data_IF_364380225066
#
_entry.id   IF_364380225066
#
_cell.length_a   1.000
_cell.length_b   1.000
_cell.length_c   1.000
_cell.angle_alpha   90.00
_cell.angle_beta   90.00
_cell.angle_gamma   90.00
#
_symmetry.space_group_name_H-M   'P 1'
#
loop_
_entity.id
_entity.type
_entity.pdbx_description
1 polymer ?
#
# COMPACT_ATOMS: atom_id res chain seq x y z
N UNK A 1 -46.32 -70.06 5.17
CA UNK A 1 -44.58 -69.30 4.60
C UNK A 1 -44.26 -69.65 6.42
N UNK A 2 -43.38 -71.19 7.21
CA UNK A 2 -42.95 -70.84 8.63
C UNK A 2 -42.00 -69.73 8.57
N UNK A 3 -41.78 -68.88 9.54
CA UNK A 3 -41.18 -68.20 10.13
C UNK A 3 -39.53 -69.24 10.57
N UNK A 4 -38.16 -68.84 9.75
CA UNK A 4 -37.27 -69.64 10.14
C UNK A 4 -36.86 -69.63 11.90
N UNK A 5 -36.22 -70.55 12.43
CA UNK A 5 -36.36 -70.86 13.47
C UNK A 5 -34.87 -69.98 14.02
N UNK A 6 -34.87 -70.04 15.05
CA UNK A 6 -34.14 -68.21 15.40
C UNK A 6 -32.77 -68.78 15.36
N UNK A 7 -32.74 -70.11 15.19
CA UNK A 7 -30.47 -70.57 15.54
C UNK A 7 -30.73 -70.49 14.42
N UNK A 8 -31.45 -70.55 12.80
CA UNK A 8 -30.93 -70.14 11.88
C UNK A 8 -30.78 -69.13 11.23
N UNK A 9 -31.27 -68.50 12.16
CA UNK A 9 -30.94 -66.63 11.78
C UNK A 9 -29.18 -66.83 12.37
N UNK A 10 -29.57 -66.89 13.58
CA UNK A 10 -28.08 -66.91 14.22
C UNK A 10 -26.83 -67.19 13.29
N UNK A 11 -26.67 -68.66 13.02
CA UNK A 11 -25.94 -69.23 12.26
C UNK A 11 -25.77 -68.33 10.99
N UNK A 12 -26.84 -67.95 10.15
CA UNK A 12 -26.77 -66.75 9.04
C UNK A 12 -25.80 -65.65 9.67
N UNK A 13 -26.27 -64.94 10.29
CA UNK A 13 -25.68 -63.78 11.18
C UNK A 13 -23.85 -64.11 11.59
N UNK A 14 -23.88 -65.40 12.31
CA UNK A 14 -22.55 -65.47 12.43
C UNK A 14 -21.78 -65.97 11.18
N UNK A 15 -22.29 -66.30 9.90
CA UNK A 15 -21.39 -66.57 8.82
C UNK A 15 -21.61 -64.77 7.84
N UNK A 16 -22.66 -64.44 8.13
CA UNK A 16 -22.82 -63.16 7.56
C UNK A 16 -21.13 -61.71 8.44
N UNK A 17 -21.15 -61.82 9.65
CA UNK A 17 -20.54 -61.57 10.72
C UNK A 17 -18.76 -61.99 10.19
N UNK A 18 -18.38 -63.37 9.94
CA UNK A 18 -17.20 -63.76 9.28
C UNK A 18 -17.28 -63.59 7.97
N UNK A 19 -17.69 -63.16 7.45
CA UNK A 19 -17.69 -62.53 5.67
C UNK A 19 -17.63 -61.26 5.57
N UNK A 20 -17.85 -60.94 6.58
CA UNK A 20 -17.94 -59.15 6.71
C UNK A 20 -16.87 -58.98 7.23
N UNK A 21 -16.03 -59.39 8.36
CA UNK A 21 -14.57 -59.52 8.71
C UNK A 21 -14.19 -60.32 7.86
N UNK A 22 -13.81 -59.23 6.81
CA UNK A 22 -12.28 -60.01 5.65
C UNK A 22 -11.57 -59.35 6.44
N UNK A 23 -10.81 -59.77 7.66
CA UNK A 23 -9.52 -59.96 8.44
C UNK A 23 -8.26 -59.38 7.16
N UNK A 24 -8.32 -58.38 6.95
CA UNK A 24 -6.72 -58.17 5.63
C UNK A 24 -5.92 -58.89 6.44
N UNK A 25 -4.51 -59.98 6.44
CA UNK A 25 -4.28 -60.70 7.10
C UNK A 25 -2.73 -60.16 6.93
N UNK A 26 -2.58 -59.21 7.22
CA UNK A 26 -1.09 -58.28 7.07
C UNK A 26 -0.37 -58.99 7.51
N UNK A 27 0.51 -59.64 6.84
CA UNK A 27 1.66 -60.54 7.37
C UNK A 27 3.16 -59.70 7.10
N UNK A 28 3.85 -59.87 8.12
CA UNK A 28 4.72 -59.13 8.18
C UNK A 28 5.80 -59.93 7.06
N UNK A 29 6.45 -59.46 6.34
CA UNK A 29 7.58 -59.90 5.05
C UNK A 29 8.67 -60.52 6.05
N UNK A 30 9.45 -61.39 5.31
CA UNK A 30 10.57 -62.09 5.63
C UNK A 30 11.37 -60.77 5.63
N UNK A 31 12.47 -61.14 6.70
CA UNK A 31 13.34 -60.24 7.60
C UNK A 31 14.33 -59.93 5.60
N UNK A 32 14.35 -60.31 4.51
CA UNK A 32 15.41 -60.00 3.24
C UNK A 32 14.47 -59.23 2.29
N UNK A 33 13.61 -58.21 3.30
CA UNK A 33 12.97 -57.02 2.02
C UNK A 33 13.93 -55.87 2.35
N UNK A 34 13.33 -55.13 0.43
CA UNK A 34 14.29 -53.64 0.49
C UNK A 34 13.62 -52.80 1.10
N UNK A 35 12.33 -53.04 1.98
CA UNK A 35 11.73 -51.57 2.65
C UNK A 35 12.50 -51.11 3.83
N UNK A 36 12.72 -49.72 3.71
CA UNK A 36 13.58 -49.02 5.06
C UNK A 36 12.47 -49.39 6.37
N UNK A 37 11.27 -49.13 6.95
CA UNK A 37 11.01 -48.84 7.76
C UNK A 37 10.48 -50.04 8.39
N UNK A 38 9.06 -50.09 7.62
CA UNK A 38 8.00 -51.70 7.53
C UNK A 38 7.92 -52.35 6.89
N UNK A 39 7.44 -53.49 6.38
CA UNK A 39 6.84 -54.53 5.17
C UNK A 39 5.71 -55.65 5.72
N UNK A 40 5.02 -55.13 4.89
CA UNK A 40 3.54 -55.97 5.12
C UNK A 40 3.25 -57.04 3.86
N UNK A 41 2.54 -58.13 3.51
CA UNK A 41 2.09 -58.77 2.63
C UNK A 41 0.86 -58.88 2.92
N UNK A 42 -0.02 -57.66 1.72
CA UNK A 42 -1.20 -58.41 1.37
C UNK A 42 -1.92 -59.45 1.16
N UNK A 43 -2.92 -60.49 1.15
CA UNK A 43 -3.80 -61.65 0.46
C UNK A 43 -3.55 -61.60 -0.72
N UNK A 44 -3.22 -60.91 -2.09
CA UNK A 44 -2.56 -61.06 -3.33
C UNK A 44 -1.12 -61.25 -3.15
N UNK A 45 -0.45 -61.42 -2.40
CA UNK A 45 1.20 -61.56 -2.47
C UNK A 45 1.52 -60.01 -2.73
N UNK A 46 0.82 -58.98 -2.43
CA UNK A 46 1.85 -57.66 -3.08
C UNK A 46 2.21 -57.33 -1.85
N UNK A 47 3.63 -56.63 -1.72
CA UNK A 47 4.31 -56.18 -0.63
C UNK A 47 4.18 -54.54 -0.83
N UNK A 48 3.73 -54.34 0.64
CA UNK A 48 4.18 -52.73 0.94
C UNK A 48 4.87 -52.22 2.13
N UNK A 49 5.51 -51.40 1.60
CA UNK A 49 6.42 -50.40 2.55
C UNK A 49 5.72 -49.50 2.60
N UNK A 50 5.95 -49.49 4.43
CA UNK A 50 5.71 -48.33 5.01
C UNK A 50 6.94 -47.21 5.12
N UNK A 51 7.01 -46.12 4.83
CA UNK A 51 8.00 -45.17 4.57
C UNK A 51 7.96 -44.13 5.72
N UNK A 52 9.07 -43.91 6.14
CA UNK A 52 9.54 -42.60 6.62
C UNK A 52 8.35 -41.15 6.16
N UNK A 53 8.65 -40.66 7.48
CA UNK A 53 7.77 -39.14 6.80
C UNK A 53 7.96 -38.27 5.72
N UNK A 54 9.29 -38.47 5.58
CA UNK A 54 10.11 -37.78 4.59
C UNK A 54 10.59 -38.41 3.15
N UNK A 55 9.96 -40.00 2.99
CA UNK A 55 10.30 -40.75 2.25
C UNK A 55 9.08 -41.50 1.10
N UNK A 56 9.33 -41.56 0.16
CA UNK A 56 8.30 -42.19 -1.07
C UNK A 56 9.07 -42.89 -1.61
N UNK A 57 8.21 -43.81 -2.38
CA UNK A 57 8.65 -44.67 -4.06
C UNK A 57 8.32 -46.20 -3.21
N UNK A 58 7.80 -46.90 -4.02
CA UNK A 58 7.75 -48.46 -3.46
C UNK A 58 8.54 -48.92 -2.44
N UNK A 59 10.14 -48.93 -2.73
CA UNK A 59 11.12 -49.04 -1.34
C UNK A 59 11.86 -48.07 -0.49
N UNK A 60 10.97 -46.84 -0.56
CA UNK A 60 11.05 -45.72 0.47
C UNK A 60 12.74 -45.23 0.03
N UNK A 61 12.65 -45.20 -1.34
CA UNK A 61 14.23 -44.95 -2.23
C UNK A 61 14.60 -43.44 -1.76
N UNK A 62 13.26 -42.93 -2.39
CA UNK A 62 13.08 -41.23 -2.93
C UNK A 62 12.70 -40.24 -2.37
N UNK A 63 13.27 -39.52 -1.83
CA UNK A 63 12.76 -38.19 -0.62
C UNK A 63 11.25 -37.20 -1.29
N UNK A 64 10.59 -36.77 -0.24
CA UNK A 64 9.32 -35.78 -1.13
C UNK A 64 9.75 -34.72 -1.32
N UNK A 65 9.17 -34.33 -2.35
CA UNK A 65 9.90 -32.37 -3.17
C UNK A 65 8.70 -32.15 -3.30
N UNK A 66 8.34 -31.27 -2.64
CA UNK A 66 7.17 -30.44 -2.00
C UNK A 66 7.11 -29.36 -2.99
N UNK A 67 8.59 -29.07 -3.74
CA UNK A 67 8.77 -27.90 -4.86
C UNK A 67 8.53 -28.22 -6.13
N UNK A 68 8.39 -29.04 -6.47
CA UNK A 68 8.04 -30.14 -7.92
C UNK A 68 7.00 -30.21 -8.63
N UNK A 69 6.81 -31.89 -7.58
CA UNK A 69 5.15 -32.59 -7.73
C UNK A 69 4.77 -32.88 -6.90
N UNK A 70 5.11 -32.85 -5.74
CA UNK A 70 4.16 -33.88 -4.35
C UNK A 70 3.40 -32.86 -3.92
N UNK A 71 3.14 -31.63 -4.31
CA UNK A 71 2.79 -30.49 -3.45
C UNK A 71 1.17 -30.92 -3.17
N UNK A 72 0.32 -31.79 -3.66
CA UNK A 72 -0.72 -32.34 -3.86
C UNK A 72 -1.81 -31.34 -4.34
N UNK A 73 -2.19 -30.02 -5.77
CA UNK A 73 -2.67 -28.83 -5.44
C UNK A 73 -3.21 -29.85 -6.27
N UNK A 74 -4.43 -29.90 -6.72
CA UNK A 74 -5.94 -29.75 -7.68
C UNK A 74 -5.94 -28.58 -8.31
N UNK A 75 -5.99 -28.70 -9.69
CA UNK A 75 -6.93 -27.50 -10.23
C UNK A 75 -6.46 -26.50 -10.81
N UNK A 76 -4.08 -26.64 -10.54
CA UNK A 76 -3.47 -25.42 -11.22
C UNK A 76 -2.63 -25.88 -12.26
N UNK A 77 -2.51 -24.64 -13.40
CA UNK A 77 -1.44 -25.07 -14.30
C UNK A 77 -0.08 -24.41 -13.97
N UNK A 78 -0.08 -24.25 -12.66
CA UNK A 78 1.49 -23.58 -12.02
C UNK A 78 2.06 -24.62 -11.60
N UNK A 79 3.34 -24.36 -11.22
CA UNK A 79 4.96 -24.98 -10.86
C UNK A 79 4.12 -25.20 -9.27
N UNK A 80 4.40 -26.31 -8.65
CA UNK A 80 4.63 -26.21 -7.29
C UNK A 80 4.92 -25.20 -6.57
N UNK A 81 6.65 -25.32 -6.88
CA UNK A 81 7.15 -23.47 -6.50
C UNK A 81 6.30 -22.81 -6.57
N UNK A 82 5.67 -22.42 -7.73
CA UNK A 82 5.03 -21.05 -7.88
C UNK A 82 3.83 -21.03 -6.62
N UNK A 83 2.82 -22.08 -6.88
CA UNK A 83 2.05 -22.51 -5.86
C UNK A 83 2.20 -22.10 -4.62
N UNK A 84 3.27 -22.94 -4.52
CA UNK A 84 3.72 -22.59 -2.41
C UNK A 84 3.80 -21.54 -2.18
N UNK A 85 5.29 -21.04 -2.92
CA UNK A 85 6.23 -19.56 -2.56
C UNK A 85 5.56 -18.13 -3.09
N UNK A 86 4.61 -18.53 -4.26
CA UNK A 86 4.14 -17.24 -4.94
C UNK A 86 4.97 -16.57 -6.09
N UNK A 87 6.33 -15.54 -4.71
CA UNK A 87 7.04 -14.96 -5.30
C UNK A 87 8.14 -14.89 -4.89
N UNK A 88 8.71 -16.22 -4.43
CA UNK A 88 9.67 -16.64 -3.60
C UNK A 88 10.23 -17.86 -4.34
N UNK A 89 11.85 -18.45 -4.06
CA UNK A 89 12.57 -19.52 -4.22
C UNK A 89 11.83 -20.71 -3.44
N UNK A 90 11.46 -21.86 -3.82
CA UNK A 90 11.08 -23.33 -2.71
C UNK A 90 12.12 -24.10 -2.86
N UNK A 91 12.14 -24.36 -1.64
CA UNK A 91 13.47 -24.97 -1.28
C UNK A 91 12.87 -26.16 -0.40
N UNK A 92 13.15 -27.71 -0.95
CA UNK A 92 12.72 -28.59 0.01
C UNK A 92 13.23 -29.24 1.33
N UNK A 93 12.78 -29.34 2.27
CA UNK A 93 13.54 -29.51 3.66
C UNK A 93 12.88 -30.39 4.02
N UNK A 94 13.68 -31.42 5.10
CA UNK A 94 13.42 -32.76 5.37
C UNK A 94 12.74 -32.80 6.82
N UNK A 95 11.93 -31.56 6.65
CA UNK A 95 11.12 -31.54 8.17
C UNK A 95 9.63 -31.17 7.72
N UNK A 96 8.69 -31.84 8.16
CA UNK A 96 7.26 -30.87 7.73
C UNK A 96 7.10 -29.46 8.20
N UNK A 97 6.43 -28.50 7.18
CA UNK A 97 5.72 -29.29 5.84
C UNK A 97 6.46 -29.73 4.73
N UNK A 98 8.05 -30.14 4.55
CA UNK A 98 8.73 -30.38 4.11
C UNK A 98 9.43 -29.39 2.46
N UNK A 99 8.72 -28.21 3.12
CA UNK A 99 9.31 -26.84 1.95
C UNK A 99 9.52 -25.91 2.60
N UNK A 100 10.44 -25.04 2.55
CA UNK A 100 10.68 -23.37 2.77
C UNK A 100 10.61 -22.34 1.79
N UNK A 101 10.13 -21.23 1.83
CA UNK A 101 10.06 -20.04 0.79
C UNK A 101 11.21 -19.14 1.44
N UNK A 102 12.41 -18.89 0.38
CA UNK A 102 13.14 -17.63 0.73
C UNK A 102 12.53 -16.93 -0.50
N UNK A 103 12.23 -15.78 0.04
CA UNK A 103 11.02 -14.89 -0.22
C UNK A 103 12.41 -13.21 -0.64
N UNK A 104 11.41 -13.28 -1.86
CA UNK A 104 12.59 -11.35 -2.37
C UNK A 104 12.70 -10.47 -1.84
N UNK A 105 13.37 -9.62 -1.78
CA UNK A 105 13.45 -8.55 -1.52
C UNK A 105 11.77 -7.49 -0.66
N UNK A 106 10.89 -7.69 -1.64
CA UNK A 106 9.62 -7.13 -2.01
C UNK A 106 8.81 -7.46 -1.28
N UNK A 107 8.99 -8.88 -0.69
CA UNK A 107 8.17 -10.08 0.03
C UNK A 107 7.94 -10.71 1.25
N UNK A 108 7.24 -10.92 1.68
CA UNK A 108 7.11 -11.73 3.84
C UNK A 108 6.45 -12.82 3.53
N UNK A 109 6.54 -13.02 4.94
CA UNK A 109 5.35 -14.20 5.33
C UNK A 109 5.98 -15.52 5.12
N UNK A 110 5.18 -16.86 5.51
CA UNK A 110 5.88 -17.88 5.52
C UNK A 110 5.73 -18.86 4.02
N UNK A 111 5.06 -18.07 2.97
CA UNK A 111 5.04 -18.53 1.82
C UNK A 111 4.82 -17.40 0.47
N UNK A 112 5.65 -16.23 1.14
CA UNK A 112 6.11 -15.29 0.57
C UNK A 112 4.71 -14.59 -0.04
N UNK A 113 3.50 -14.22 0.77
CA UNK A 113 2.25 -13.84 0.49
C UNK A 113 2.11 -12.59 1.11
N UNK A 114 3.03 -12.04 1.56
CA UNK A 114 2.58 -10.68 2.88
C UNK A 114 3.50 -9.94 1.48
N UNK A 115 2.70 -8.63 0.85
CA UNK A 115 3.91 -7.74 0.27
C UNK A 115 4.46 -6.70 1.50
N UNK A 116 5.44 -6.80 1.05
CA UNK A 116 6.98 -6.03 2.10
C UNK A 116 7.52 -4.95 0.92
N UNK A 117 7.10 -4.17 0.80
CA UNK A 117 7.64 -2.96 0.08
C UNK A 117 7.66 -1.90 0.97
N UNK A 118 8.41 -0.76 0.33
CA UNK A 118 8.46 0.35 1.04
C UNK A 118 7.28 1.52 1.11
N UNK A 119 6.19 0.76 0.69
CA UNK A 119 5.19 1.76 0.62
C UNK A 119 3.78 0.58 1.49
N UNK A 120 4.11 -0.36 2.11
CA UNK A 120 3.50 -1.71 2.49
C UNK A 120 3.05 -1.10 3.72
N UNK A 121 3.59 -0.38 4.92
CA UNK A 121 3.23 -0.24 6.13
C UNK A 121 3.40 1.34 5.66
N UNK A 122 2.39 2.02 6.51
CA UNK A 122 2.72 3.74 7.53
C UNK A 122 3.83 3.78 8.20
N UNK A 123 4.26 3.18 8.57
CA UNK A 123 5.78 3.52 9.72
C UNK A 123 6.77 3.57 8.71
N UNK A 124 6.83 2.89 7.38
CA UNK A 124 7.67 2.57 6.28
C UNK A 124 7.60 3.56 5.30
N UNK A 125 6.64 4.47 5.20
CA UNK A 125 6.15 5.20 3.97
C UNK A 125 7.03 6.00 3.76
N UNK A 126 7.91 6.43 3.07
CA UNK A 126 9.25 7.49 2.84
C UNK A 126 8.59 8.61 2.48
N UNK A 127 7.18 8.78 2.14
CA UNK A 127 6.36 10.25 1.32
C UNK A 127 5.74 11.00 2.37
N UNK A 128 5.78 10.42 4.19
CA UNK A 128 5.16 11.36 5.03
C UNK A 128 3.58 11.81 4.79
N UNK A 129 3.24 13.25 4.14
CA UNK A 129 2.22 13.39 3.98
C UNK A 129 1.68 12.99 2.67
N UNK A 130 1.74 12.19 2.24
CA UNK A 130 1.62 11.34 0.63
C UNK A 130 0.95 10.34 0.96
N UNK A 131 0.28 9.72 -0.30
CA UNK A 131 0.44 8.41 -0.70
C UNK A 131 1.34 7.78 -1.42
N UNK A 132 1.78 6.85 -1.09
CA UNK A 132 3.02 6.00 -1.37
C UNK A 132 2.86 4.63 -2.84
N UNK A 133 3.38 4.98 -3.75
CA UNK A 133 3.40 4.15 -4.80
C UNK A 133 4.27 3.78 -5.36
N UNK A 134 4.66 2.39 -4.87
CA UNK A 134 5.74 1.71 -5.25
C UNK A 134 5.52 0.59 -6.89
N UNK A 135 6.56 0.98 -7.55
CA UNK A 135 7.25 0.38 -8.92
C UNK A 135 7.77 -0.58 -9.12
N UNK A 136 7.67 -2.13 -8.71
CA UNK A 136 8.36 -3.09 -8.79
C UNK A 136 9.71 -3.00 -9.98
N UNK A 137 8.66 -3.24 -10.88
CA UNK A 137 9.83 -3.06 -12.37
C UNK A 137 10.87 -1.90 -12.50
N UNK A 138 11.33 -1.17 -11.76
CA UNK A 138 11.67 -0.03 -12.07
C UNK A 138 12.74 0.73 -10.40
N UNK A 139 12.12 -0.52 -9.40
CA UNK A 139 12.48 -0.13 -8.34
C UNK A 139 12.28 1.01 -7.25
N UNK A 140 11.36 1.79 -7.67
CA UNK A 140 11.36 3.21 -7.87
C UNK A 140 9.83 3.81 -7.12
N UNK A 141 9.49 4.45 -6.03
CA UNK A 141 8.73 5.38 -5.42
C UNK A 141 7.92 6.21 -6.21
N UNK A 142 6.71 6.34 -6.13
CA UNK A 142 6.36 8.04 -6.20
C UNK A 142 5.37 8.73 -5.39
N UNK A 143 5.48 10.18 -4.75
CA UNK A 143 4.74 10.38 -3.28
C UNK A 143 3.89 11.16 -4.63
N UNK A 144 2.33 10.98 -4.01
CA UNK A 144 1.51 11.65 -4.10
C UNK A 144 1.03 12.50 -3.02
N UNK A 145 1.71 13.63 -3.20
CA UNK A 145 1.12 14.48 -1.65
C UNK A 145 -0.36 15.19 -1.31
N UNK A 146 -0.56 14.91 -0.62
CA UNK A 146 -2.38 15.06 0.34
C UNK A 146 -2.45 16.82 0.37
N UNK A 147 -3.47 17.53 0.28
CA UNK A 147 -3.93 18.40 -0.18
C UNK A 147 -3.07 19.15 0.86
N UNK A 148 -2.06 20.67 0.40
CA UNK A 148 -1.46 21.55 1.39
C UNK A 148 0.26 20.88 1.79
N UNK A 149 0.38 20.09 1.15
CA UNK A 149 1.59 19.55 1.51
C UNK A 149 2.67 19.28 -0.17
N UNK A 150 3.55 19.50 -0.20
CA UNK A 150 4.33 19.25 -1.73
C UNK A 150 6.02 19.11 -1.37
N UNK A 151 6.59 18.55 -2.49
CA UNK A 151 7.73 18.07 -1.91
C UNK A 151 8.74 19.08 -1.93
N UNK A 152 9.88 18.92 -1.94
CA UNK A 152 11.23 20.24 -1.90
C UNK A 152 11.42 20.54 -3.20
N UNK A 153 11.77 21.60 -3.86
CA UNK A 153 11.71 21.54 -5.57
C UNK A 153 12.94 21.46 -5.70
N UNK A 154 13.94 21.65 -4.65
CA UNK A 154 15.74 21.60 -5.10
C UNK A 154 16.24 19.95 -4.57
N UNK A 155 15.30 19.22 -4.37
CA UNK A 155 15.74 17.87 -3.80
C UNK A 155 15.50 16.80 -4.65
N UNK A 156 16.90 15.91 -4.77
CA UNK A 156 17.29 15.26 -5.67
C UNK A 156 16.39 13.31 -5.31
N UNK A 157 16.35 12.53 -5.79
CA UNK A 157 15.92 11.11 -5.17
C UNK A 157 17.10 10.84 -4.64
N UNK A 158 16.49 9.88 -3.27
CA UNK A 158 17.64 9.20 -2.71
C UNK A 158 17.35 7.64 -3.14
N UNK A 159 18.44 7.27 -2.45
CA UNK A 159 18.35 5.51 -2.56
C UNK A 159 18.13 4.86 -1.35
N UNK A 160 16.90 4.27 -1.53
CA UNK A 160 16.71 3.02 0.14
C UNK A 160 17.10 1.77 0.06
N UNK A 161 17.93 1.63 0.39
CA UNK A 161 18.31 0.14 0.70
C UNK A 161 17.11 -0.74 1.28
N UNK A 162 16.88 -1.52 0.62
CA UNK A 162 15.22 -2.88 0.93
C UNK A 162 15.78 -3.75 0.47
N UNK A 163 16.66 -4.78 1.64
CA UNK A 163 17.01 -6.36 2.12
C UNK A 163 18.23 -6.01 0.84
N UNK A 164 18.58 -6.81 -0.05
CA UNK A 164 19.36 -6.65 -1.04
C UNK A 164 19.31 -5.54 -2.19
N UNK A 165 17.78 -4.96 -2.50
CA UNK A 165 17.67 -3.93 -3.65
C UNK A 165 17.96 -2.63 -3.26
N UNK A 166 17.98 -1.89 -3.80
CA UNK A 166 18.01 -0.58 -3.66
C UNK A 166 16.95 0.13 -4.71
N UNK A 167 15.99 0.89 -3.73
CA UNK A 167 15.18 1.68 -4.18
C UNK A 167 14.87 3.11 -4.49
N UNK A 168 14.84 3.69 -5.25
CA UNK A 168 14.79 5.04 -5.83
C UNK A 168 13.54 5.58 -4.89
N UNK A 169 13.41 6.57 -3.99
CA UNK A 169 12.68 7.53 -3.47
C UNK A 169 12.94 8.80 -3.93
N UNK A 170 11.70 9.41 -3.81
CA UNK A 170 12.03 11.23 -4.37
C UNK A 170 11.49 11.33 -2.95
N UNK A 171 11.71 13.25 -3.31
CA UNK A 171 11.50 13.65 -1.56
C UNK A 171 10.21 13.64 -1.06
N UNK A 172 10.57 13.64 0.19
CA UNK A 172 9.18 13.20 1.11
C UNK A 172 8.46 14.87 0.52
N UNK A 173 6.90 14.95 1.07
CA UNK A 173 5.58 15.55 1.27
C UNK A 173 5.91 16.18 2.74
N UNK A 174 6.99 16.87 3.17
CA UNK A 174 7.30 17.84 4.00
C UNK A 174 7.20 19.40 4.12
N UNK A 175 6.90 19.53 2.86
CA UNK A 175 6.59 21.12 2.61
C UNK A 175 5.61 21.83 2.84
N UNK A 176 4.61 22.36 3.67
CA UNK A 176 2.96 23.04 3.63
C UNK A 176 2.90 24.03 2.54
N UNK A 177 2.20 24.18 2.09
CA UNK A 177 1.83 25.20 0.96
C UNK A 177 1.07 25.84 1.07
N UNK A 178 2.12 27.13 1.68
CA UNK A 178 1.09 28.15 2.08
C UNK A 178 0.46 29.27 1.12
N UNK A 179 -0.87 28.83 1.35
CA UNK A 179 -1.94 30.13 0.32
C UNK A 179 -1.82 31.06 0.61
N UNK A 180 -0.51 32.24 0.78
CA UNK A 180 0.18 33.57 1.01
C UNK A 180 1.06 33.92 0.09
N UNK A 181 1.03 34.79 -0.54
CA UNK A 181 1.83 36.16 -1.44
C UNK A 181 2.41 35.21 -2.97
N UNK A 182 1.76 34.99 -3.42
CA UNK A 182 2.14 35.50 -5.51
C UNK A 182 3.85 35.81 -5.21
N UNK A 183 4.19 34.25 -5.66
CA UNK A 183 5.43 34.86 -6.24
C UNK A 183 6.15 36.45 -6.63
N UNK A 184 5.32 37.49 -7.50
CA UNK A 184 5.00 38.50 -7.69
C UNK A 184 5.32 39.58 -6.06
N UNK A 185 6.73 40.10 -6.23
CA UNK A 185 6.69 40.77 -5.23
C UNK A 185 5.87 41.96 -5.98
N UNK A 186 4.81 42.97 -5.40
CA UNK A 186 4.10 43.96 -5.75
C UNK A 186 5.02 45.35 -5.69
N UNK A 187 6.07 45.04 -7.22
CA UNK A 187 6.72 46.11 -6.95
C UNK A 187 5.65 47.41 -7.55
N UNK A 188 5.22 48.93 -6.90
CA UNK A 188 5.18 49.60 -7.65
C UNK A 188 5.80 50.28 -8.47
N UNK A 189 5.28 50.08 -9.78
CA UNK A 189 6.30 50.30 -10.99
C UNK A 189 6.41 52.06 -10.75
N UNK A 190 7.50 52.67 -11.08
CA UNK A 190 7.68 54.21 -11.27
C UNK A 190 6.30 54.94 -11.52
N UNK A 191 5.68 54.40 -12.82
CA UNK A 191 4.45 54.88 -13.38
C UNK A 191 3.16 54.70 -11.83
N UNK A 192 3.42 53.96 -11.48
CA UNK A 192 2.31 53.93 -10.31
C UNK A 192 2.33 54.79 -9.39
N UNK A 193 3.64 55.43 -8.75
CA UNK A 193 4.42 56.15 -7.77
C UNK A 193 3.93 57.76 -8.59
N UNK A 194 3.97 58.01 -9.67
CA UNK A 194 3.59 59.36 -10.46
C UNK A 194 2.42 59.24 -10.61
N UNK A 195 1.51 57.91 -10.90
CA UNK A 195 0.33 58.59 -10.60
C UNK A 195 -0.23 58.68 -9.28
N UNK A 196 -0.26 58.27 -8.37
CA UNK A 196 -0.10 58.66 -7.07
C UNK A 196 0.44 59.80 -6.64
N UNK A 197 1.23 60.45 -6.93
CA UNK A 197 1.86 61.98 -7.14
C UNK A 197 0.68 62.91 -7.58
N UNK A 198 0.50 62.53 -8.93
CA UNK A 198 -0.43 63.38 -9.66
C UNK A 198 -1.56 63.78 -8.92
N UNK A 199 -2.51 62.32 -8.18
CA UNK A 199 -3.48 62.61 -7.70
C UNK A 199 -3.48 63.70 -6.20
N UNK A 200 -2.23 63.24 -5.76
CA UNK A 200 -1.76 64.07 -4.27
C UNK A 200 -2.19 65.35 -4.93
N UNK A 201 -1.42 65.73 -5.79
CA UNK A 201 -0.79 67.11 -6.38
C UNK A 201 -2.05 68.43 -6.98
N UNK A 202 -3.07 67.31 -7.78
CA UNK A 202 -4.68 67.78 -8.45
C UNK A 202 -5.34 68.15 -6.45
N UNK A 203 -4.93 66.87 -6.06
CA UNK A 203 -6.10 67.09 -4.52
C UNK A 203 -5.70 68.30 -3.92
N UNK A 204 -4.05 68.76 -3.32
CA UNK A 204 -3.80 69.63 -2.97
C UNK A 204 -4.38 70.94 -3.65
N UNK A 205 -4.11 71.14 -4.95
CA UNK A 205 -4.49 72.24 -5.75
C UNK A 205 -5.97 72.85 -5.68
N UNK A 206 -6.67 71.06 -5.83
CA UNK A 206 -8.23 71.54 -5.34
C UNK A 206 -8.58 71.94 -4.41
N UNK A 207 -8.23 71.79 -3.35
CA UNK A 207 -8.12 72.22 -1.78
C UNK A 207 -8.05 74.10 -1.78
N UNK A 208 -6.27 73.91 -2.10
CA UNK A 208 -6.13 75.42 -2.34
C UNK A 208 -7.11 76.56 -3.11
N UNK A 209 -7.71 75.84 -4.49
CA UNK A 209 -8.57 76.93 -5.30
C UNK A 209 -10.03 76.61 -4.59
N UNK A 210 -10.53 75.80 -3.63
CA UNK A 210 -11.51 75.98 -2.90
C UNK A 210 -11.24 76.75 -1.60
N UNK A 211 -10.19 76.84 -1.14
CA UNK A 211 -9.54 78.09 0.07
C UNK A 211 -9.99 78.97 -0.35
N UNK A 212 -9.33 79.40 -1.83
CA UNK A 212 -9.14 80.77 -2.45
C UNK A 212 -10.96 81.53 -2.67
N UNK A 213 -10.92 80.35 -3.32
CA UNK A 213 -12.81 81.09 -3.63
C UNK A 213 -13.79 81.47 -2.41
N UNK A 214 -13.49 80.32 -1.00
CA UNK A 214 -14.12 81.01 0.34
C UNK A 214 -13.36 82.04 0.92
N UNK A 215 -11.76 82.35 0.69
CA UNK A 215 -11.65 83.66 0.91
C UNK A 215 -12.25 84.72 0.19
N UNK A 216 -12.16 84.63 -1.01
CA UNK A 216 -12.87 85.70 -2.16
C UNK A 216 -14.28 86.03 -1.44
N UNK A 217 -14.96 85.04 -0.95
CA UNK A 217 -16.60 85.62 -0.69
C UNK A 217 -16.42 85.98 0.20
N UNK A 218 -15.73 85.43 1.27
CA UNK A 218 -15.45 86.41 2.69
C UNK A 218 -14.99 88.12 2.40
N UNK A 219 -14.19 87.98 1.70
CA UNK A 219 -13.61 89.23 1.04
C UNK A 219 -15.08 90.64 0.48
N UNK A 220 -15.68 89.66 -0.45
CA UNK A 220 -16.85 90.27 -1.57
C UNK A 220 -17.95 90.18 -0.41
N UNK A 221 -18.19 89.64 0.80
CA UNK A 221 -19.26 89.36 1.46
C UNK A 221 -19.13 90.90 2.90
N UNK A 222 -17.67 91.14 3.38
CA UNK A 222 -16.96 91.74 4.20
C UNK A 222 -17.15 93.48 3.13
N UNK A 223 -16.87 93.42 2.09
CA UNK A 223 -16.75 94.93 1.56
C UNK A 223 -18.16 94.95 0.79
N UNK A 224 -19.16 94.45 0.63
CA UNK A 224 -20.99 94.50 0.73
C UNK A 224 -21.25 95.37 2.14
N UNK A 225 -20.75 94.39 3.03
CA UNK A 225 -21.26 94.89 4.47
C UNK A 225 -20.93 96.70 4.70
N UNK A 226 -19.30 97.18 4.19
CA UNK A 226 -19.20 97.66 4.36
C UNK A 226 -19.73 99.17 3.19
N UNK A 227 -20.21 98.78 2.27
CA UNK A 227 -21.09 99.73 1.63
C UNK A 227 -22.43 99.76 1.74
N UNK A 228 -22.91 98.47 2.49
CA UNK A 228 -24.41 98.66 3.16
C UNK A 228 -24.51 99.76 4.27
N UNK A 229 -23.36 99.96 4.94
CA UNK A 229 -23.17 100.63 6.11
C UNK A 229 -23.63 102.38 6.01
N UNK A 230 -22.67 102.68 4.50
CA UNK A 230 -23.15 104.32 3.90
C UNK A 230 -23.97 104.45 2.65
N UNK A 231 -24.74 103.56 2.47
CA UNK A 231 -25.86 103.61 1.38
C UNK A 231 -27.06 103.59 2.64
N UNK A 232 -27.05 104.05 4.11
CA UNK A 232 -28.65 104.00 4.31
C UNK A 232 -28.52 105.27 5.03
N UNK A 233 -28.14 106.51 4.81
CA UNK A 233 -28.45 107.37 5.21
C UNK A 233 -28.86 108.75 4.50
N UNK A 234 -30.32 108.54 3.81
CA UNK A 234 -30.65 109.57 3.12
C UNK A 234 -32.27 109.44 3.27
N UNK A 235 -32.81 110.71 3.97
CA UNK A 235 -34.46 111.42 4.14
C UNK A 235 -34.64 110.96 5.79
N UNK A 236 -35.00 111.85 6.42
CA UNK A 236 -35.23 113.01 6.24
C UNK A 236 -35.33 114.30 7.06
#
# INVERSE_FOLDING_TARGET
MAPLPSWAIAVLLLLCLHNQIGTLNCLKCADNHKCKNACYILDDDKQVCLCNANEKGVHCTEKWNMCEKDCNIRGMNESCSIALCRRGKCIPIDKKPYYSCECGDFYTGKNCEIENNPCSSAETNPCLNGTCLFIAKLNRVICKCHNGWTQKDKQSSSMLNWGREKVEVPPPCDVQITRGLSKYVVYHTPAAYAMWWLIYVVSVLVLFLCCCNVCFDFFSHSLLSYFTLFGGKKRD
#
